data_IF_678969336998
#
_entry.id   IF_678969336998
#
_cell.length_a   1.000
_cell.length_b   1.000
_cell.length_c   1.000
_cell.angle_alpha   90.00
_cell.angle_beta   90.00
_cell.angle_gamma   90.00
#
_symmetry.space_group_name_H-M   'P 1'
#
loop_
_entity.id
_entity.type
_entity.pdbx_description
1 polymer ?
#
# COMPACT_ATOMS: atom_id res chain seq x y z
N UNK A 1 -30.79 30.70 3.68
CA UNK A 1 -30.08 31.15 4.47
C UNK A 1 -30.30 30.74 5.81
N UNK A 2 -29.80 29.54 6.33
CA UNK A 2 -29.84 28.95 7.85
C UNK A 2 -29.33 29.96 8.45
N UNK A 3 -29.64 30.35 9.30
CA UNK A 3 -29.34 31.00 10.95
C UNK A 3 -27.85 29.80 11.48
N UNK A 4 -26.57 29.97 11.50
CA UNK A 4 -25.30 30.04 11.42
C UNK A 4 -25.88 29.92 13.34
N UNK A 5 -25.60 29.09 13.99
CA UNK A 5 -26.35 29.41 15.41
C UNK A 5 -24.91 29.68 16.18
N UNK A 6 -25.05 30.41 17.28
CA UNK A 6 -23.85 31.75 17.87
C UNK A 6 -22.40 30.42 17.93
N UNK A 7 -23.09 29.22 19.05
CA UNK A 7 -21.96 28.23 18.74
C UNK A 7 -20.71 28.00 17.26
N UNK A 8 -21.64 27.76 16.33
CA UNK A 8 -20.69 27.50 15.05
C UNK A 8 -19.99 28.51 14.49
N UNK A 9 -20.51 29.76 14.41
CA UNK A 9 -19.85 30.58 13.83
C UNK A 9 -18.55 31.24 14.78
N UNK A 10 -18.84 30.80 16.35
CA UNK A 10 -17.26 30.83 17.25
C UNK A 10 -16.57 30.02 16.45
N UNK A 11 -16.87 28.37 16.45
CA UNK A 11 -16.21 27.65 15.89
C UNK A 11 -15.40 27.78 14.37
N UNK A 12 -16.26 28.21 13.40
CA UNK A 12 -15.57 28.78 11.87
C UNK A 12 -14.36 29.79 12.05
N UNK A 13 -14.49 31.03 13.13
CA UNK A 13 -13.45 31.81 13.60
C UNK A 13 -12.66 31.60 14.13
N UNK A 14 -12.48 30.23 15.22
CA UNK A 14 -11.34 29.38 15.36
C UNK A 14 -10.52 28.55 14.44
N UNK A 15 -11.66 27.77 13.68
CA UNK A 15 -10.46 27.53 12.98
C UNK A 15 -10.05 27.85 11.62
N UNK A 16 -10.32 29.44 11.08
CA UNK A 16 -10.15 30.42 10.67
C UNK A 16 -8.31 30.84 10.78
N UNK A 17 -8.78 31.57 12.13
CA UNK A 17 -7.48 31.70 13.15
C UNK A 17 -6.57 30.54 12.99
N UNK A 18 -7.09 29.13 13.55
CA UNK A 18 -5.91 28.19 13.52
C UNK A 18 -5.55 28.30 11.85
N UNK A 19 -6.11 28.07 11.05
CA UNK A 19 -5.56 27.88 9.89
C UNK A 19 -4.35 28.59 9.13
N UNK A 20 -4.99 30.06 9.55
CA UNK A 20 -4.23 31.16 9.19
C UNK A 20 -2.71 31.44 9.99
N UNK A 21 -2.81 30.72 11.15
CA UNK A 21 -1.75 30.49 11.81
C UNK A 21 -0.58 29.49 11.13
N UNK A 22 -1.28 28.68 10.66
CA UNK A 22 -0.36 27.20 10.21
C UNK A 22 0.12 27.49 8.63
N UNK A 23 -0.91 28.33 7.93
CA UNK A 23 -0.51 28.67 6.48
C UNK A 23 0.39 29.61 7.14
N UNK A 24 1.27 30.59 7.23
CA UNK A 24 2.24 31.18 8.30
C UNK A 24 3.31 30.79 8.16
N UNK A 25 3.17 29.31 8.42
CA UNK A 25 4.27 28.45 9.50
C UNK A 25 4.55 27.03 8.22
N UNK A 26 3.93 26.69 7.48
CA UNK A 26 3.75 25.86 6.58
C UNK A 26 3.97 26.17 5.02
N UNK A 27 3.55 26.90 4.56
CA UNK A 27 3.91 27.27 3.15
C UNK A 27 3.71 26.61 2.29
N UNK A 28 2.16 25.66 2.45
CA UNK A 28 1.79 24.48 1.75
C UNK A 28 1.26 24.90 0.46
N UNK A 29 0.86 24.16 -0.81
CA UNK A 29 0.73 24.62 -2.19
C UNK A 29 -0.93 24.64 -2.13
N UNK A 30 -1.18 24.31 -0.73
CA UNK A 30 -3.25 24.05 -1.55
C UNK A 30 -4.09 24.77 -0.18
N UNK A 31 -5.30 24.79 -0.96
CA UNK A 31 -6.18 25.26 0.17
C UNK A 31 -6.76 24.62 0.84
N UNK A 32 -7.23 24.99 2.31
CA UNK A 32 -7.83 24.16 3.18
C UNK A 32 -9.46 24.56 2.94
N UNK A 33 -10.09 24.28 2.49
CA UNK A 33 -11.95 24.31 2.71
C UNK A 33 -12.66 24.17 3.71
N UNK A 34 -13.33 24.77 4.65
CA UNK A 34 -14.20 24.68 5.66
C UNK A 34 -15.73 24.24 5.13
N UNK A 35 -16.40 23.75 6.51
CA UNK A 35 -17.22 23.46 6.39
C UNK A 35 -18.76 24.52 5.83
N UNK A 36 -18.42 25.96 6.09
CA UNK A 36 -18.85 26.49 5.46
C UNK A 36 -18.72 26.91 4.35
N UNK A 37 -17.95 26.09 3.50
CA UNK A 37 -17.28 26.61 2.24
C UNK A 37 -16.08 27.55 2.05
N UNK A 38 -16.01 28.12 3.02
CA UNK A 38 -14.51 29.18 3.15
C UNK A 38 -13.59 28.40 2.76
N UNK A 39 -12.80 29.09 1.58
CA UNK A 39 -11.27 28.87 1.30
C UNK A 39 -10.04 29.27 2.21
N UNK A 40 -9.07 29.23 2.67
CA UNK A 40 -7.96 29.48 3.13
C UNK A 40 -6.64 29.30 2.83
N UNK A 41 -5.99 29.93 2.10
CA UNK A 41 -4.28 29.24 1.54
C UNK A 41 -3.39 29.17 2.61
N UNK A 42 -2.86 28.17 2.39
CA UNK A 42 -1.53 27.43 3.17
C UNK A 42 -0.74 27.79 2.60
N UNK A 43 -0.70 28.81 2.12
CA UNK A 43 0.63 29.61 1.28
C UNK A 43 0.89 30.29 0.34
N UNK A 44 1.75 31.04 0.13
CA UNK A 44 1.68 31.76 -1.25
C UNK A 44 1.63 31.60 -2.15
N UNK A 45 2.06 30.35 -2.60
CA UNK A 45 1.79 29.21 -3.89
C UNK A 45 0.66 28.34 -3.80
N UNK A 46 -0.45 28.78 -3.00
CA UNK A 46 -1.65 27.92 -2.97
C UNK A 46 -1.91 27.74 -4.53
N UNK A 47 -2.18 26.39 -4.95
CA UNK A 47 -3.25 26.61 -6.44
C UNK A 47 -4.29 26.11 -5.96
N UNK A 48 -5.20 26.82 -6.75
CA UNK A 48 -6.52 26.38 -6.57
C UNK A 48 -6.97 24.97 -6.90
N UNK A 49 -6.65 24.13 -7.93
CA UNK A 49 -6.62 22.95 -7.75
C UNK A 49 -6.55 21.75 -7.21
N UNK A 50 -5.95 22.35 -6.13
CA UNK A 50 -5.45 21.49 -4.90
C UNK A 50 -6.11 22.33 -3.31
N UNK A 51 -7.49 21.44 -3.13
CA UNK A 51 -8.03 21.79 -1.85
C UNK A 51 -8.47 20.62 -1.08
N UNK A 52 -7.58 21.01 0.16
CA UNK A 52 -8.09 19.81 1.25
C UNK A 52 -9.69 20.13 1.97
N UNK A 53 -10.64 19.63 1.89
CA UNK A 53 -11.94 19.98 2.58
C UNK A 53 -12.18 19.32 3.52
N UNK A 54 -12.58 19.96 4.74
CA UNK A 54 -13.34 19.24 6.43
C UNK A 54 -14.31 19.37 5.92
N UNK A 55 -15.38 18.11 6.42
CA UNK A 55 -16.76 18.49 6.39
C UNK A 55 -17.10 18.62 7.41
N UNK A 56 -16.42 19.08 8.24
CA UNK A 56 -17.55 19.41 9.61
C UNK A 56 -16.46 19.50 10.91
N UNK A 57 -17.02 20.48 11.65
CA UNK A 57 -16.17 20.84 13.11
C UNK A 57 -15.33 19.40 13.51
N UNK A 58 -15.82 18.22 14.19
CA UNK A 58 -15.75 17.41 14.94
C UNK A 58 -14.26 16.81 14.25
N UNK A 59 -13.92 16.51 12.72
CA UNK A 59 -12.74 16.61 11.96
C UNK A 59 -11.77 17.40 12.67
N UNK A 60 -11.38 18.72 12.74
CA UNK A 60 -10.99 19.46 13.82
C UNK A 60 -10.01 19.21 14.98
N UNK A 61 -11.36 18.81 15.45
CA UNK A 61 -11.37 18.70 17.21
C UNK A 61 -10.90 16.56 17.21
N UNK A 62 -11.13 15.66 16.18
CA UNK A 62 -10.31 15.00 16.42
C UNK A 62 -9.01 15.42 15.71
N UNK A 63 -8.40 15.70 15.10
CA UNK A 63 -7.14 15.95 14.52
C UNK A 63 -5.87 16.77 15.51
N UNK A 64 -6.59 17.87 16.35
CA UNK A 64 -6.12 18.53 17.36
C UNK A 64 -5.98 17.07 18.83
N UNK A 65 -6.95 16.72 19.24
CA UNK A 65 -6.66 15.26 19.69
C UNK A 65 -5.26 14.13 19.50
N UNK A 66 -6.07 13.65 18.45
CA UNK A 66 -4.52 12.97 17.65
C UNK A 66 -4.10 13.75 16.58
N UNK A 67 -2.99 14.32 16.37
CA UNK A 67 -2.29 15.16 15.24
C UNK A 67 -1.63 14.06 14.98
N UNK A 68 -1.63 12.54 14.16
CA UNK A 68 -0.88 11.54 13.91
C UNK A 68 -1.74 11.45 12.57
N UNK A 69 -0.68 10.56 11.34
CA UNK A 69 -1.18 10.55 10.28
C UNK A 69 -2.38 9.18 9.91
N UNK A 70 -1.84 8.07 11.05
CA UNK A 70 -3.02 7.31 11.30
C UNK A 70 -4.27 7.75 11.63
N UNK A 71 -4.54 8.66 12.21
CA UNK A 71 -6.30 9.59 12.49
C UNK A 71 -6.48 10.85 11.14
N UNK A 72 -5.28 11.09 10.49
CA UNK A 72 -5.25 11.70 9.73
C UNK A 72 -6.13 11.25 8.16
N UNK A 73 -5.79 9.88 7.68
CA UNK A 73 -5.94 9.02 7.08
C UNK A 73 -7.37 8.07 7.21
N UNK A 74 -7.29 8.03 8.65
CA UNK A 74 -8.60 7.43 8.89
C UNK A 74 -9.65 8.37 8.50
N UNK A 75 -9.75 9.91 8.98
CA UNK A 75 -10.84 11.04 8.67
C UNK A 75 -10.63 10.87 6.98
N UNK A 76 -9.75 10.56 6.37
CA UNK A 76 -9.80 10.68 4.79
C UNK A 76 -10.77 9.38 4.31
N UNK A 77 -10.23 8.26 4.94
CA UNK A 77 -11.22 7.46 4.82
C UNK A 77 -12.94 6.98 5.13
N UNK A 78 -13.47 7.62 6.02
CA UNK A 78 -14.62 8.06 6.30
C UNK A 78 -14.98 8.71 5.59
N UNK A 79 -14.33 9.36 4.48
CA UNK A 79 -15.04 10.37 3.81
C UNK A 79 -14.90 11.87 4.45
N UNK A 80 -14.32 12.17 5.60
CA UNK A 80 -14.54 13.22 6.21
C UNK A 80 -13.42 14.36 5.90
N UNK A 81 -12.38 14.07 5.53
CA UNK A 81 -11.76 14.79 4.77
C UNK A 81 -11.90 14.55 3.31
N UNK A 82 -11.37 15.38 2.30
CA UNK A 82 -11.50 15.54 1.06
C UNK A 82 -10.80 16.11 0.24
N UNK A 83 -9.81 15.45 -0.85
CA UNK A 83 -8.81 15.74 -1.59
C UNK A 83 -9.04 16.26 -2.86
N UNK A 84 -9.27 17.38 -2.96
CA UNK A 84 -9.90 17.71 -4.45
C UNK A 84 -8.23 17.55 -5.00
N UNK A 85 -7.81 17.10 -6.00
CA UNK A 85 -6.79 17.09 -6.91
C UNK A 85 -6.72 16.58 -7.99
N UNK A 86 -6.11 16.75 -9.42
CA UNK A 86 -6.19 15.75 -10.66
C UNK A 86 -5.56 14.67 -10.27
N UNK A 87 -5.04 14.28 -9.03
CA UNK A 87 -4.88 13.22 -8.30
C UNK A 87 -4.40 12.94 -7.33
N UNK A 88 -4.26 12.17 -6.13
CA UNK A 88 -3.85 12.56 -5.18
C UNK A 88 -2.05 12.35 -4.92
N UNK A 89 -1.92 11.27 -6.40
CA UNK A 89 -0.06 11.12 -6.87
C UNK A 89 0.35 12.71 -6.81
N UNK A 90 -0.43 13.57 -7.45
CA UNK A 90 -0.12 14.50 -8.15
C UNK A 90 -0.29 15.77 -6.89
N UNK A 91 -1.09 15.55 -5.72
CA UNK A 91 -1.25 16.86 -4.73
C UNK A 91 0.11 16.08 -3.58
N UNK A 92 0.62 14.73 -3.71
CA UNK A 92 1.53 14.80 -2.77
C UNK A 92 2.91 14.94 -2.80
N UNK A 93 2.99 14.73 -4.59
CA UNK A 93 4.49 15.34 -5.33
C UNK A 93 4.74 16.22 -5.30
N UNK A 94 3.52 17.62 -5.53
CA UNK A 94 3.52 19.28 -5.56
C UNK A 94 3.69 19.62 -4.05
N UNK A 95 2.91 18.63 -3.21
CA UNK A 95 3.38 18.95 -1.20
C UNK A 95 4.91 18.43 -1.23
N UNK A 96 5.12 17.64 -1.81
CA UNK A 96 6.90 17.25 -1.45
C UNK A 96 7.72 17.79 -2.10
N UNK A 97 6.95 19.21 -3.14
CA UNK A 97 8.34 19.75 -4.12
C UNK A 97 8.19 20.77 -3.17
N UNK A 98 7.44 21.45 -2.77
CA UNK A 98 7.33 22.89 -1.67
C UNK A 98 7.92 22.75 -0.62
N UNK A 99 8.02 21.72 -0.18
CA UNK A 99 8.48 21.28 1.35
C UNK A 99 8.10 22.16 1.87
N UNK A 100 7.36 22.10 2.79
CA UNK A 100 6.47 22.88 3.39
C UNK A 100 7.41 22.46 5.01
N UNK A 101 8.08 24.29 5.44
CA UNK A 101 8.89 23.70 6.54
C UNK A 101 7.99 24.10 7.67
N UNK A 102 7.53 23.29 7.99
CA UNK A 102 6.31 23.31 9.54
C UNK A 102 7.31 23.16 10.40
N UNK A 103 6.98 24.55 10.85
CA UNK A 103 7.83 25.25 11.94
C UNK A 103 7.47 24.96 13.57
N UNK A 104 7.00 23.13 13.92
CA UNK A 104 6.64 22.92 14.94
C UNK A 104 6.73 23.56 16.49
N UNK A 105 8.29 24.26 16.35
CA UNK A 105 8.47 25.00 17.73
C UNK A 105 8.04 26.49 17.72
N UNK A 106 7.14 26.95 16.67
CA UNK A 106 6.59 28.07 16.32
C UNK A 106 5.23 28.25 16.62
N UNK A 107 4.31 27.28 16.55
CA UNK A 107 2.69 27.06 16.91
C UNK A 107 2.53 27.80 18.35
N UNK A 108 1.92 28.36 18.38
CA UNK A 108 1.39 28.95 19.62
C UNK A 108 0.37 28.29 20.19
N UNK A 109 1.19 27.45 21.20
CA UNK A 109 0.13 26.86 22.35
C UNK A 109 -0.73 27.49 23.02
N UNK A 110 -0.66 28.33 22.86
CA UNK A 110 -2.08 29.38 23.50
C UNK A 110 -3.01 29.16 22.47
N UNK A 111 -2.37 29.71 21.39
CA UNK A 111 -3.92 29.26 20.10
C UNK A 111 -4.36 27.72 20.00
N UNK A 112 -3.78 27.07 19.89
CA UNK A 112 -3.67 25.71 20.27
C UNK A 112 -4.66 25.29 20.92
N UNK A 113 -4.61 25.59 22.61
CA UNK A 113 -5.75 25.32 23.93
C UNK A 113 -6.94 26.16 23.49
N UNK A 114 -6.79 27.45 23.25
CA UNK A 114 -8.11 28.10 23.17
C UNK A 114 -9.08 27.71 22.53
N UNK A 115 -8.44 26.65 20.65
CA UNK A 115 -9.18 26.43 19.90
C UNK A 115 -9.66 25.07 19.79
N UNK A 116 -8.70 24.43 20.56
CA UNK A 116 -9.39 23.15 21.22
C UNK A 116 -10.63 22.85 21.66
N UNK A 117 -10.56 24.06 22.46
CA UNK A 117 -11.77 24.13 23.59
C UNK A 117 -12.85 23.97 22.67
N UNK A 118 -12.92 24.79 21.51
CA UNK A 118 -14.58 25.09 20.88
C UNK A 118 -14.77 23.61 19.93
N UNK A 119 -13.91 22.53 19.78
CA UNK A 119 -13.81 21.40 19.43
C UNK A 119 -14.57 19.87 20.26
N UNK A 120 -13.87 19.85 21.41
CA UNK A 120 -14.01 18.72 22.61
C UNK A 120 -15.34 18.27 22.58
N UNK A 121 -16.05 19.05 22.18
CA UNK A 121 -17.73 18.03 21.82
C UNK A 121 -18.34 18.45 20.65
N UNK A 122 -17.49 18.71 19.63
CA UNK A 122 -17.74 18.54 18.01
C UNK A 122 -17.85 17.15 17.75
N UNK A 123 -18.91 17.07 17.55
CA UNK A 123 -19.25 15.49 17.14
C UNK A 123 -19.10 15.33 15.56
N UNK A 124 -18.61 13.85 14.59
CA UNK A 124 -19.00 13.67 13.99
C UNK A 124 -20.42 13.42 13.30
N UNK A 125 -20.28 13.86 12.10
CA UNK A 125 -21.81 13.24 11.10
C UNK A 125 -21.49 11.62 10.93
N UNK A 126 -22.53 11.09 11.25
CA UNK A 126 -22.50 9.26 11.55
C UNK A 126 -21.47 9.08 10.48
N UNK A 127 -20.78 7.87 10.17
CA UNK A 127 -19.94 7.05 9.60
C UNK A 127 -20.04 6.58 8.30
N UNK A 128 -20.03 6.89 7.33
CA UNK A 128 -20.46 6.07 5.51
C UNK A 128 -19.43 4.93 5.56
N UNK A 129 -18.86 4.43 6.32
CA UNK A 129 -17.87 3.60 6.09
C UNK A 129 -17.86 2.29 7.24
N UNK A 130 -18.58 1.20 6.92
CA UNK A 130 -19.10 0.30 7.94
C UNK A 130 -18.01 -0.88 8.14
N UNK A 131 -17.06 -1.06 7.07
CA UNK A 131 -16.16 -1.97 7.22
C UNK A 131 -14.70 -1.64 7.36
N UNK A 132 -14.44 -1.24 8.83
CA UNK A 132 -12.91 -1.56 9.34
C UNK A 132 -12.71 -2.69 10.19
N UNK A 133 -11.20 -2.12 9.99
CA UNK A 133 -10.16 -3.28 10.65
C UNK A 133 -9.56 -2.75 12.14
N UNK A 134 -10.54 -2.62 13.16
CA UNK A 134 -9.90 -1.98 14.38
C UNK A 134 -8.83 -2.55 15.60
N UNK A 135 -7.88 -2.90 14.21
CA UNK A 135 -6.39 -3.36 15.46
C UNK A 135 -4.90 -2.10 14.95
N UNK A 136 -4.07 -2.37 15.67
CA UNK A 136 -3.19 -1.37 14.92
C UNK A 136 -2.78 -2.11 13.40
N UNK A 137 -3.28 -1.28 12.83
CA UNK A 137 -2.82 -1.19 11.23
C UNK A 137 -1.44 -1.20 11.00
N UNK A 138 -0.54 -0.47 12.09
CA UNK A 138 0.96 -0.37 11.70
C UNK A 138 1.82 -1.14 11.80
N UNK A 139 1.25 -2.22 12.01
CA UNK A 139 2.30 -3.60 12.67
C UNK A 139 3.42 -3.22 13.82
N UNK A 140 3.30 -1.85 14.29
CA UNK A 140 4.59 -1.65 14.95
C UNK A 140 4.59 -2.25 16.33
N UNK A 141 3.34 -2.78 16.78
CA UNK A 141 3.76 -3.32 18.97
C UNK A 141 3.29 -4.82 18.69
N UNK A 142 3.65 -5.75 18.02
CA UNK A 142 3.56 -6.74 18.33
C UNK A 142 5.19 -7.82 17.65
N UNK A 143 5.88 -8.41 18.43
CA UNK A 143 7.20 -8.78 18.14
C UNK A 143 7.38 -10.35 17.92
N UNK A 144 5.77 -10.67 17.57
CA UNK A 144 5.14 -12.05 17.64
C UNK A 144 4.46 -12.17 16.50
N UNK A 145 3.93 -11.53 15.74
CA UNK A 145 2.50 -11.63 14.47
C UNK A 145 2.84 -12.87 13.68
N UNK A 146 2.14 -14.16 13.63
CA UNK A 146 2.39 -15.27 12.68
C UNK A 146 1.95 -14.47 11.28
N UNK A 147 2.93 -14.73 10.57
CA UNK A 147 2.76 -13.87 9.26
C UNK A 147 1.25 -14.50 8.29
N UNK A 148 1.38 -15.05 9.06
CA UNK A 148 0.04 -16.31 7.95
C UNK A 148 -0.82 -15.18 8.24
N UNK A 149 -1.87 -15.01 9.40
CA UNK A 149 -2.96 -13.98 9.61
C UNK A 149 -2.82 -12.26 8.84
N UNK A 150 -1.64 -11.52 8.91
CA UNK A 150 -1.26 -10.76 8.15
C UNK A 150 -1.46 -10.82 6.52
N UNK A 151 -0.97 -11.81 5.96
CA UNK A 151 -0.97 -12.31 4.59
C UNK A 151 -2.75 -12.59 4.41
N UNK A 152 -3.22 -13.57 4.99
CA UNK A 152 -4.49 -14.21 4.78
C UNK A 152 -5.43 -12.67 4.96
N UNK A 153 -5.43 -12.12 6.04
CA UNK A 153 -6.39 -10.20 5.81
C UNK A 153 -6.21 -9.68 4.57
N UNK A 154 -4.88 -9.55 3.98
CA UNK A 154 -4.13 -8.91 2.81
C UNK A 154 -4.84 -9.65 1.65
N UNK A 155 -4.96 -10.71 1.23
CA UNK A 155 -5.17 -11.38 0.45
C UNK A 155 -6.55 -12.42 0.46
N UNK A 156 -7.44 -11.74 1.51
CA UNK A 156 -8.50 -12.77 2.01
C UNK A 156 -9.73 -12.08 0.83
N UNK A 157 -9.10 -10.87 0.40
CA UNK A 157 -10.27 -10.06 -0.64
C UNK A 157 -10.61 -11.04 -1.87
N UNK A 158 -11.56 -11.00 -2.62
CA UNK A 158 -11.61 -12.07 -3.59
C UNK A 158 -11.38 -11.91 -4.82
N UNK A 159 -11.09 -13.05 -5.52
CA UNK A 159 -9.57 -12.96 -6.78
C UNK A 159 -10.81 -12.01 -7.61
N UNK A 160 -11.76 -11.69 -7.12
CA UNK A 160 -12.48 -10.85 -8.40
C UNK A 160 -12.40 -9.60 -8.01
N UNK A 161 -12.19 -9.38 -7.02
CA UNK A 161 -11.50 -7.49 -6.66
C UNK A 161 -10.09 -7.21 -7.42
N UNK A 162 -9.18 -8.23 -7.40
CA UNK A 162 -7.92 -8.31 -7.86
C UNK A 162 -7.99 -8.31 -9.64
N UNK A 163 -8.98 -9.35 -10.13
CA UNK A 163 -8.92 -9.24 -11.46
C UNK A 163 -9.47 -7.66 -12.26
N UNK A 164 -10.17 -6.18 -11.50
CA UNK A 164 -10.65 -5.26 -11.68
C UNK A 164 -9.45 -4.73 -12.05
N UNK A 165 -8.13 -4.77 -11.44
CA UNK A 165 -7.22 -4.13 -11.84
C UNK A 165 -6.10 -4.49 -12.27
N UNK A 166 -5.99 -5.60 -11.77
CA UNK A 166 -4.47 -6.54 -12.54
C UNK A 166 -4.68 -7.15 -13.94
N UNK A 167 -3.29 -7.99 -14.12
CA UNK A 167 -3.59 -8.02 -15.73
C UNK A 167 -3.87 -9.60 -15.62
N UNK A 168 -4.22 -10.26 -16.94
CA UNK A 168 -4.68 -11.43 -16.80
C UNK A 168 -3.86 -12.71 -16.06
N UNK A 169 -2.38 -12.37 -15.85
CA UNK A 169 -1.77 -13.45 -15.25
C UNK A 169 -1.60 -13.31 -13.56
N UNK A 170 -2.63 -12.54 -13.39
CA UNK A 170 -3.01 -11.41 -12.07
C UNK A 170 -1.60 -11.24 -11.41
N UNK A 171 -0.74 -10.32 -11.91
CA UNK A 171 0.81 -10.60 -11.26
C UNK A 171 0.03 -8.98 -10.22
N UNK A 172 0.73 -8.97 -8.89
CA UNK A 172 0.38 -7.95 -7.66
C UNK A 172 2.11 -7.62 -7.42
N UNK A 173 2.66 -7.52 -8.79
CA UNK A 173 3.79 -6.90 -8.27
C UNK A 173 4.63 -5.94 -9.54
N UNK A 174 5.37 -5.36 -9.38
CA UNK A 174 6.27 -4.10 -10.12
C UNK A 174 6.70 -5.17 -11.82
N UNK A 175 5.63 -4.58 -12.27
CA UNK A 175 5.59 -4.46 -14.34
C UNK A 175 6.94 -4.53 -14.43
N UNK A 176 7.55 -4.67 -15.78
CA UNK A 176 8.46 -3.98 -16.60
C UNK A 176 8.83 -3.58 -17.93
N UNK A 177 8.53 -2.25 -18.27
CA UNK A 177 8.17 -1.48 -18.90
C UNK A 177 9.76 -1.30 -19.70
N UNK A 178 9.92 -2.11 -20.59
CA UNK A 178 10.92 -1.72 -21.95
C UNK A 178 10.68 -0.83 -22.78
N UNK A 179 9.32 -0.84 -23.22
CA UNK A 179 9.10 0.38 -24.20
C UNK A 179 8.00 1.27 -23.35
N UNK A 180 7.71 1.92 -23.36
CA UNK A 180 6.67 3.08 -22.38
C UNK A 180 5.43 3.13 -23.61
N UNK A 181 5.41 2.78 -24.39
CA UNK A 181 3.97 1.90 -25.45
C UNK A 181 2.80 0.78 -24.89
N UNK A 182 3.81 0.09 -24.13
CA UNK A 182 3.25 -1.30 -23.84
C UNK A 182 2.19 -1.15 -22.57
N UNK A 183 1.26 -2.13 -22.83
CA UNK A 183 0.21 -2.36 -22.02
C UNK A 183 0.59 -2.91 -20.67
N UNK A 184 -0.22 -2.84 -19.60
CA UNK A 184 0.36 -3.34 -18.23
C UNK A 184 0.28 -5.08 -18.21
N UNK A 185 -0.26 -5.22 -19.60
CA UNK A 185 -0.23 -6.91 -19.96
C UNK A 185 1.45 -7.36 -19.66
N UNK A 186 1.61 -6.33 -21.12
CA UNK A 186 2.83 -6.88 -22.07
C UNK A 186 4.07 -6.65 -20.95
N UNK A 187 4.08 -5.69 -19.68
CA UNK A 187 4.93 -5.02 -18.95
C UNK A 187 5.20 -6.11 -17.98
N UNK A 188 3.75 -6.90 -17.58
CA UNK A 188 4.12 -7.76 -16.48
C UNK A 188 4.25 -9.53 -17.37
N UNK A 189 4.77 -9.49 -18.22
CA UNK A 189 4.89 -10.50 -19.50
C UNK A 189 6.57 -10.55 -19.32
N UNK A 190 6.94 -8.82 -19.92
CA UNK A 190 8.42 -8.14 -20.16
C UNK A 190 9.20 -8.63 -18.49
N UNK A 191 8.24 -8.57 -17.53
CA UNK A 191 8.98 -8.90 -16.36
C UNK A 191 9.38 -10.44 -15.63
N UNK A 192 8.36 -11.49 -16.11
CA UNK A 192 8.32 -12.44 -15.95
C UNK A 192 9.41 -12.98 -17.26
N UNK A 193 9.64 -12.78 -18.45
CA UNK A 193 10.42 -12.98 -18.92
C UNK A 193 12.08 -12.45 -18.89
N UNK A 194 12.28 -11.14 -18.19
CA UNK A 194 13.64 -10.87 -17.35
C UNK A 194 13.74 -11.86 -16.26
N UNK A 195 13.05 -12.07 -15.23
CA UNK A 195 13.17 -12.77 -14.64
C UNK A 195 14.20 -14.53 -14.65
N UNK A 196 13.06 -14.89 -15.76
CA UNK A 196 13.41 -16.05 -16.35
C UNK A 196 15.07 -16.30 -16.83
N UNK A 197 15.10 -14.45 -17.99
CA UNK A 197 16.20 -14.99 -18.24
C UNK A 197 17.56 -14.05 -17.54
N UNK A 198 17.07 -13.63 -16.76
CA UNK A 198 18.11 -13.43 -15.56
C UNK A 198 18.66 -14.56 -14.61
N UNK A 199 17.46 -15.47 -14.85
CA UNK A 199 17.85 -17.08 -14.06
C UNK A 199 18.45 -17.70 -15.19
N UNK A 200 18.65 -17.78 -16.02
CA UNK A 200 19.21 -18.38 -17.27
C UNK A 200 18.37 -20.04 -17.31
N UNK A 201 17.31 -19.73 -17.39
CA UNK A 201 16.86 -20.95 -17.05
C UNK A 201 17.16 -22.09 -18.19
N UNK A 202 17.43 -23.34 -18.17
CA UNK A 202 17.44 -24.55 -19.16
C UNK A 202 16.24 -25.18 -18.64
N UNK A 203 15.94 -25.89 -20.35
CA UNK A 203 14.88 -27.17 -19.59
C UNK A 203 15.51 -28.53 -18.66
N UNK A 204 15.08 -28.78 -18.36
CA UNK A 204 14.89 -29.69 -17.03
C UNK A 204 15.52 -29.74 -16.38
N UNK A 205 15.16 -28.47 -15.61
CA UNK A 205 16.07 -27.47 -14.23
C UNK A 205 15.08 -27.29 -13.19
N UNK A 206 15.27 -27.46 -12.14
CA UNK A 206 13.96 -27.14 -10.42
C UNK A 206 14.39 -25.92 -11.12
N UNK A 207 13.05 -25.15 -10.83
CA UNK A 207 12.44 -23.85 -10.17
C UNK A 207 11.70 -23.71 -9.11
N UNK A 208 11.97 -23.22 -8.17
CA UNK A 208 11.40 -22.40 -6.92
C UNK A 208 10.64 -21.26 -6.85
N UNK A 209 9.76 -20.84 -6.82
CA UNK A 209 9.05 -19.31 -7.02
C UNK A 209 8.36 -19.36 -5.05
N UNK A 210 9.11 -18.83 -4.25
CA UNK A 210 8.62 -18.35 -2.95
C UNK A 210 7.94 -17.29 -3.15
N UNK A 211 6.83 -17.62 -2.50
CA UNK A 211 4.96 -16.26 -2.55
C UNK A 211 5.19 -16.34 -4.06
N UNK A 212 4.34 -17.69 -4.44
CA UNK A 212 4.22 -17.73 -6.14
C UNK A 212 3.03 -16.54 -6.56
N UNK A 213 2.16 -16.11 -6.01
CA UNK A 213 1.15 -15.35 -6.13
C UNK A 213 -0.05 -16.79 -6.57
N UNK A 214 -0.45 -15.79 -7.29
CA UNK A 214 -1.36 -16.52 -8.27
C UNK A 214 -0.68 -17.39 -9.50
N UNK A 215 0.30 -17.67 -9.65
CA UNK A 215 0.97 -18.90 -10.13
C UNK A 215 1.53 -18.78 -11.57
N UNK A 216 1.77 -16.97 -12.37
CA UNK A 216 2.33 -16.69 -13.58
C UNK A 216 3.79 -17.13 -13.57
N UNK A 217 4.34 -16.64 -12.78
CA UNK A 217 6.03 -17.08 -12.90
C UNK A 217 6.12 -18.47 -13.43
N UNK A 218 5.78 -19.56 -12.38
CA UNK A 218 5.70 -20.74 -12.42
C UNK A 218 5.21 -21.18 -13.67
N UNK A 219 3.72 -20.83 -13.82
CA UNK A 219 3.35 -21.13 -15.58
C UNK A 219 4.16 -20.75 -16.76
N UNK A 220 4.49 -19.42 -16.56
CA UNK A 220 5.39 -19.17 -17.40
C UNK A 220 6.73 -19.56 -17.47
N UNK A 221 7.39 -19.70 -16.87
CA UNK A 221 8.53 -20.65 -16.67
C UNK A 221 8.78 -21.99 -17.36
N UNK A 222 7.64 -22.61 -16.82
CA UNK A 222 7.56 -23.79 -17.52
C UNK A 222 7.24 -23.91 -18.74
N UNK A 223 6.06 -23.35 -19.11
CA UNK A 223 5.69 -23.58 -20.80
C UNK A 223 7.24 -22.76 -21.78
N UNK A 224 7.77 -21.85 -21.21
CA UNK A 224 8.59 -21.23 -22.42
C UNK A 224 10.09 -21.56 -21.57
N UNK A 225 10.30 -22.11 -20.79
CA UNK A 225 11.86 -22.74 -20.71
C UNK A 225 11.64 -23.78 -20.30
N UNK A 226 10.65 -24.60 -20.08
CA UNK A 226 10.50 -26.16 -20.21
C UNK A 226 11.18 -26.39 -19.00
N UNK A 227 11.47 -25.95 -18.20
CA UNK A 227 11.78 -25.86 -16.23
C UNK A 227 10.82 -26.88 -15.61
N UNK A 228 11.08 -27.14 -14.89
CA UNK A 228 10.07 -27.97 -13.86
C UNK A 228 10.15 -27.05 -12.34
N UNK A 229 8.87 -26.10 -12.33
CA UNK A 229 8.34 -24.76 -11.48
C UNK A 229 8.00 -25.62 -10.49
N UNK A 230 8.52 -25.32 -8.99
CA UNK A 230 7.39 -25.70 -7.88
C UNK A 230 6.91 -24.02 -6.97
N UNK A 231 6.07 -23.64 -6.83
CA UNK A 231 5.87 -22.91 -6.09
C UNK A 231 5.41 -22.87 -4.99
N UNK A 232 5.05 -21.90 -4.29
CA UNK A 232 4.86 -22.49 -2.62
C UNK A 232 4.21 -20.92 -1.87
N UNK A 233 3.05 -20.54 -1.67
CA UNK A 233 2.28 -19.76 -0.67
C UNK A 233 1.52 -19.49 0.39
N UNK A 234 1.03 -19.00 1.07
CA UNK A 234 0.49 -19.32 2.33
C UNK A 234 -1.19 -18.76 2.16
N UNK A 235 -1.44 -18.68 0.93
CA UNK A 235 -2.71 -17.67 0.54
C UNK A 235 -3.73 -18.60 0.12
N UNK A 236 -5.21 -19.46 0.31
CA UNK A 236 -5.89 -20.10 0.07
C UNK A 236 -6.48 -19.75 -1.49
N UNK A 237 -6.76 -18.51 -1.58
CA UNK A 237 -7.02 -18.13 -2.65
C UNK A 237 -6.20 -17.90 -3.53
N UNK A 238 -4.56 -17.83 -3.32
CA UNK A 238 -3.91 -18.19 -4.62
C UNK A 238 -3.41 -19.28 -5.02
N UNK A 239 -3.75 -20.37 -4.05
CA UNK A 239 -3.33 -21.56 -4.28
C UNK A 239 -4.35 -22.37 -5.30
N UNK A 240 -5.59 -21.90 -5.18
CA UNK A 240 -6.96 -22.51 -5.60
C UNK A 240 -7.03 -22.17 -6.83
N UNK A 241 -6.74 -21.14 -7.33
CA UNK A 241 -6.32 -20.43 -8.71
C UNK A 241 -5.27 -20.51 -9.27
N UNK A 242 -4.25 -20.65 -8.75
CA UNK A 242 -2.98 -21.25 -9.57
C UNK A 242 -2.97 -22.40 -9.84
N UNK A 243 -3.52 -23.74 -9.18
CA UNK A 243 -4.10 -24.55 -9.20
C UNK A 243 -4.74 -24.99 -10.35
N UNK A 244 -5.90 -24.45 -10.40
CA UNK A 244 -6.88 -24.29 -11.98
C UNK A 244 -6.07 -23.49 -13.30
N UNK A 245 -5.07 -22.46 -12.81
CA UNK A 245 -4.67 -22.17 -14.03
C UNK A 245 -3.50 -23.11 -14.61
N UNK A 246 -2.89 -23.95 -13.41
CA UNK A 246 -2.03 -24.84 -13.95
C UNK A 246 -2.68 -26.21 -14.97
N UNK A 247 -3.85 -26.41 -14.21
CA UNK A 247 -5.17 -27.39 -14.92
C UNK A 247 -5.61 -26.80 -16.61
N UNK A 248 -5.79 -25.83 -16.46
CA UNK A 248 -6.40 -25.27 -17.88
C UNK A 248 -5.30 -25.03 -18.70
N UNK A 249 -3.77 -24.68 -18.15
CA UNK A 249 -2.78 -24.45 -19.21
C UNK A 249 -1.86 -26.27 -19.51
N UNK A 250 -2.49 -27.30 -19.02
CA UNK A 250 -2.38 -28.83 -18.98
C UNK A 250 -0.72 -28.70 -18.38
N UNK A 251 -0.16 -28.13 -17.50
CA UNK A 251 0.97 -28.04 -16.65
C UNK A 251 1.06 -28.65 -15.65
N UNK A 252 0.64 -29.78 -15.10
CA UNK A 252 0.75 -30.58 -14.08
C UNK A 252 1.70 -31.31 -14.36
N UNK A 253 2.49 -31.81 -15.27
CA UNK A 253 3.44 -32.32 -15.07
C UNK A 253 4.69 -31.76 -15.07
N UNK A 254 4.26 -30.57 -14.67
CA UNK A 254 6.24 -29.38 -14.87
C UNK A 254 5.87 -28.89 -13.43
N UNK A 255 4.05 -28.09 -13.14
CA UNK A 255 4.01 -27.68 -11.98
C UNK A 255 3.64 -27.83 -11.21
N UNK A 256 4.00 -27.87 -10.09
CA UNK A 256 3.28 -27.87 -8.38
C UNK A 256 3.40 -26.94 -8.15
N UNK A 257 2.39 -26.75 -6.91
CA UNK A 257 1.83 -25.66 -6.15
C UNK A 257 1.70 -26.57 -4.85
N UNK A 258 2.62 -25.81 -3.43
CA UNK A 258 1.86 -26.05 -2.39
C UNK A 258 1.54 -25.13 -1.59
N UNK A 259 0.29 -24.98 -0.69
CA UNK A 259 -0.07 -23.73 0.56
C UNK A 259 1.20 -24.52 1.86
N UNK A 260 2.55 -23.93 1.88
CA UNK A 260 3.21 -24.19 2.91
C UNK A 260 4.19 -23.18 2.85
N UNK A 261 4.78 -22.83 4.02
CA UNK A 261 6.04 -21.86 4.08
C UNK A 261 7.26 -22.75 3.72
N UNK A 262 7.43 -21.75 3.02
CA UNK A 262 9.02 -21.78 2.22
C UNK A 262 10.06 -22.50 3.77
N UNK A 263 10.19 -22.23 4.69
CA UNK A 263 10.81 -22.21 5.91
C UNK A 263 11.02 -23.94 6.33
N UNK A 264 9.65 -24.91 5.80
CA UNK A 264 9.56 -26.03 5.95
C UNK A 264 10.21 -26.80 4.80
N UNK A 265 10.31 -26.12 4.00
CA UNK A 265 10.37 -26.96 1.84
C UNK A 265 12.10 -27.22 2.82
N UNK A 266 12.24 -29.13 2.00
CA UNK A 266 13.13 -29.33 2.02
C UNK A 266 14.18 -29.43 0.45
N UNK A 267 15.26 -30.45 0.15
CA UNK A 267 15.61 -30.21 -0.73
C UNK A 267 16.08 -29.42 -1.35
N UNK A 268 16.57 -29.40 -2.96
CA UNK A 268 17.64 -28.43 -3.61
C UNK A 268 16.82 -28.10 -5.15
N UNK A 269 17.07 -26.51 -5.50
CA UNK A 269 16.64 -26.19 -7.01
C UNK A 269 18.01 -25.75 -7.71
N UNK A 270 17.49 -26.00 -8.73
CA UNK A 270 18.42 -25.26 -9.78
C UNK A 270 18.47 -23.25 -9.51
N UNK A 271 17.52 -23.02 -8.94
CA UNK A 271 17.16 -21.97 -9.35
C UNK A 271 15.72 -21.79 -8.37
N UNK A 272 15.95 -19.97 -7.58
CA UNK A 272 15.26 -19.76 -6.63
C UNK A 272 14.69 -18.46 -7.15
N UNK A 273 13.35 -17.80 -7.45
CA UNK A 273 13.24 -16.73 -7.50
C UNK A 273 11.89 -16.45 -6.43
N UNK A 274 11.94 -15.19 -5.96
CA UNK A 274 11.24 -14.89 -4.34
C UNK A 274 10.93 -13.14 -5.31
N UNK A 275 9.86 -12.62 -4.84
CA UNK A 275 9.41 -11.14 -5.73
C UNK A 275 7.96 -10.68 -4.52
N UNK A 276 8.50 -9.94 -4.07
CA UNK A 276 7.61 -9.16 -3.60
C UNK A 276 7.40 -9.54 -2.52
N UNK A 277 8.42 -10.50 -1.84
CA UNK A 277 8.38 -12.12 -0.32
C UNK A 277 9.16 -10.85 0.98
N UNK A 278 10.38 -10.36 0.49
CA UNK A 278 11.05 -10.39 1.69
C UNK A 278 10.46 -8.58 2.19
N UNK A 279 9.94 -7.99 1.92
CA UNK A 279 9.01 -6.96 2.65
C UNK A 279 8.33 -7.21 3.66
N UNK A 280 7.69 -8.45 3.37
CA UNK A 280 6.74 -9.15 4.78
C UNK A 280 7.61 -9.80 5.43
N UNK A 281 8.68 -10.09 5.36
CA UNK A 281 9.94 -10.82 5.98
C UNK A 281 10.05 -10.08 7.55
N UNK A 282 10.72 -8.59 7.36
CA UNK A 282 11.27 -7.81 8.14
C UNK A 282 12.33 -7.72 8.36
N UNK A 283 12.97 -6.73 8.56
CA UNK A 283 14.54 -6.43 8.09
C UNK A 283 15.25 -7.43 9.27
N UNK A 284 14.66 -7.21 10.75
CA UNK A 284 15.59 -8.38 11.75
C UNK A 284 15.60 -9.82 11.02
N UNK A 285 14.80 -10.63 10.10
CA UNK A 285 15.07 -11.79 9.73
C UNK A 285 15.60 -12.30 8.32
N UNK A 286 15.73 -10.95 7.83
CA UNK A 286 16.59 -11.15 6.57
C UNK A 286 17.86 -12.37 6.91
N UNK A 287 18.66 -12.30 7.61
CA UNK A 287 19.84 -13.47 7.32
C UNK A 287 19.06 -14.94 7.85
N UNK A 288 17.96 -15.14 8.27
CA UNK A 288 17.40 -16.15 8.14
C UNK A 288 16.64 -16.19 7.30
N UNK A 289 15.99 -15.88 6.70
CA UNK A 289 15.71 -15.53 5.06
C UNK A 289 16.43 -16.12 4.18
N UNK A 290 17.54 -14.97 3.79
CA UNK A 290 18.48 -15.68 2.62
C UNK A 290 19.39 -17.24 3.26
N UNK A 291 19.71 -18.01 4.58
CA UNK A 291 19.96 -18.66 4.87
C UNK A 291 19.03 -19.90 4.22
N UNK A 292 17.97 -19.49 4.94
CA UNK A 292 17.04 -20.81 4.82
C UNK A 292 17.21 -20.82 2.92
N UNK A 293 16.88 -19.96 1.66
CA UNK A 293 17.22 -19.99 0.71
C UNK A 293 18.13 -20.32 0.14
N UNK A 294 19.27 -20.13 0.65
CA UNK A 294 20.98 -20.44 0.70
C UNK A 294 20.59 -22.20 0.62
N UNK A 295 20.41 -22.63 1.46
CA UNK A 295 19.89 -24.25 1.93
C UNK A 295 18.96 -25.23 0.72
N UNK A 296 18.57 -24.21 0.23
CA UNK A 296 17.30 -25.13 -0.98
C UNK A 296 18.29 -24.57 -2.38
N UNK A 297 18.96 -23.98 -1.99
CA UNK A 297 20.35 -23.41 -3.46
C UNK A 297 20.93 -25.25 -3.78
N UNK A 298 20.75 -25.36 -4.83
CA UNK A 298 22.27 -26.49 -5.42
C UNK A 298 23.48 -25.54 -5.45
N UNK A 299 24.78 -26.18 -5.33
CA UNK A 299 25.72 -25.53 -5.81
C UNK A 299 25.65 -25.22 -6.71
N UNK A 300 26.08 -24.03 -7.01
CA UNK A 300 26.28 -22.66 -8.14
C UNK A 300 24.85 -22.46 -8.79
N UNK A 301 24.07 -22.62 -8.05
CA UNK A 301 22.36 -22.37 -8.25
C UNK A 301 22.10 -20.92 -8.13
N UNK A 302 21.02 -20.08 -8.76
CA UNK A 302 20.85 -18.72 -9.03
C UNK A 302 19.50 -18.35 -8.13
N UNK A 303 19.92 -16.98 -7.38
CA UNK A 303 18.80 -16.17 -6.76
C UNK A 303 18.38 -14.73 -7.58
N UNK A 304 17.39 -14.93 -7.50
CA UNK A 304 16.51 -13.54 -8.06
C UNK A 304 15.49 -13.42 -7.30
N UNK A 305 16.11 -12.28 -6.04
CA UNK A 305 15.56 -11.54 -5.14
C UNK A 305 15.16 -10.17 -5.58
N UNK A 306 13.65 -9.91 -5.71
CA UNK A 306 13.07 -8.85 -6.36
C UNK A 306 12.27 -8.12 -5.24
N UNK A 307 12.40 -6.82 -4.93
CA UNK A 307 10.88 -6.16 -3.94
C UNK A 307 11.83 -4.85 -3.38
N UNK A 308 10.87 -4.26 -2.90
CA UNK A 308 11.40 -2.71 -2.90
C UNK A 308 12.40 -2.41 -1.60
N UNK A 309 13.43 -1.35 -2.26
CA UNK A 309 14.69 -0.90 -0.93
C UNK A 309 14.78 0.86 -1.07
#
# INVERSE_FOLDING_TARGET
>A
MVETNGSERKRLEAARRLFEHFAELANAPFYVRLWDGSLIPMGRDAAEDLVVTLSGPGVLGSLLRGPNLENLLREYVHGRIEIQAPSLIEFFERVRKTRPKIKFREIKKSLLVKSSLQFLFATHEKDRVQLGYNRDETGRTASNRDNREFVQFHYDLSNDFYKLFLDPEMQYSCAYFNDWTHSLEQAQLNKLEMICRKLRLKPGEKLLDIGCGWGGLICYAAKNYGVTAHGVTLSQKQFDFAQEKIDRMGLRDRVSIELRDYNELEGTYDKIASIGMYEHVGIAQYPQYFRKIHSLLRDRGILLNHGIT
#
